data_IF_361759807786
#
_entry.id   IF_361759807786
#
_cell.length_a   1.000
_cell.length_b   1.000
_cell.length_c   1.000
_cell.angle_alpha   90.00
_cell.angle_beta   90.00
_cell.angle_gamma   90.00
#
_symmetry.space_group_name_H-M   'P 1'
#
loop_
_entity.id
_entity.type
_entity.pdbx_description
1 polymer ?
#
# COMPACT_ATOMS: atom_id res chain seq x y z
N UNK A 1 50.05 -32.85 -11.17
CA UNK A 1 49.04 -33.47 -10.84
C UNK A 1 47.84 -33.36 -10.09
N UNK A 2 46.68 -33.31 -11.18
CA UNK A 2 45.37 -32.85 -10.44
C UNK A 2 44.97 -33.90 -9.60
N UNK A 3 45.25 -33.89 -8.70
CA UNK A 3 44.51 -34.65 -7.26
C UNK A 3 43.05 -34.78 -7.24
N UNK A 4 42.73 -35.82 -7.83
CA UNK A 4 40.79 -36.35 -7.98
C UNK A 4 40.88 -35.90 -6.51
N UNK A 5 39.80 -34.76 -6.17
CA UNK A 5 39.41 -34.37 -4.88
C UNK A 5 38.54 -35.53 -4.22
N UNK A 6 38.78 -36.66 -3.57
CA UNK A 6 38.25 -37.57 -2.52
C UNK A 6 36.64 -36.98 -2.35
N UNK A 7 35.73 -37.95 -2.85
CA UNK A 7 33.95 -37.54 -2.61
C UNK A 7 33.54 -37.38 -1.55
N UNK A 8 34.75 -37.72 -0.39
CA UNK A 8 34.63 -37.36 0.32
C UNK A 8 35.30 -35.93 1.09
N UNK A 9 36.25 -35.27 0.15
CA UNK A 9 36.62 -34.15 0.48
C UNK A 9 35.69 -32.77 -0.27
N UNK A 10 35.50 -33.22 -1.03
CA UNK A 10 34.16 -32.16 -2.12
C UNK A 10 33.02 -32.30 -1.16
N UNK A 11 32.76 -32.89 -0.16
CA UNK A 11 31.73 -32.65 1.03
C UNK A 11 31.77 -31.95 2.38
N UNK A 12 33.39 -32.31 2.72
CA UNK A 12 33.80 -30.87 3.73
C UNK A 12 34.08 -29.71 3.10
N UNK A 13 33.86 -29.51 1.93
CA UNK A 13 33.78 -27.93 1.53
C UNK A 13 32.98 -27.28 1.15
N UNK A 14 31.59 -28.47 1.16
CA UNK A 14 30.58 -27.24 1.43
C UNK A 14 29.51 -26.85 2.58
N UNK A 15 29.11 -26.03 2.70
CA UNK A 15 29.04 -25.74 4.52
C UNK A 15 27.97 -27.00 4.70
N UNK A 16 28.27 -27.88 6.43
CA UNK A 16 27.54 -28.61 6.72
C UNK A 16 25.87 -28.14 6.79
N UNK A 17 25.38 -28.94 6.18
CA UNK A 17 23.60 -28.81 6.24
C UNK A 17 23.09 -28.50 4.43
N UNK A 18 23.89 -28.29 3.53
CA UNK A 18 23.26 -27.18 2.62
C UNK A 18 22.82 -28.78 1.34
N UNK A 19 22.14 -29.28 1.65
CA UNK A 19 21.25 -30.17 0.67
C UNK A 19 20.84 -30.13 -0.72
N UNK A 20 20.95 -30.47 -1.60
CA UNK A 20 19.89 -29.90 -2.58
C UNK A 20 18.98 -29.65 -2.57
N UNK A 21 17.83 -30.18 -1.59
CA UNK A 21 16.79 -29.99 -1.30
C UNK A 21 16.63 -28.33 -0.77
N UNK A 22 17.57 -28.31 0.39
CA UNK A 22 17.88 -27.10 1.04
C UNK A 22 18.34 -25.98 0.51
N UNK A 23 18.96 -26.00 -1.07
CA UNK A 23 18.98 -25.17 -1.81
C UNK A 23 18.08 -24.80 -2.75
N UNK A 24 16.86 -25.75 -3.39
CA UNK A 24 15.96 -25.46 -3.85
C UNK A 24 14.75 -25.13 -3.34
N UNK A 25 15.25 -25.29 -2.08
CA UNK A 25 14.01 -24.48 -1.23
C UNK A 25 14.28 -22.97 -0.88
N UNK A 26 15.49 -22.50 -0.37
CA UNK A 26 15.73 -21.26 -0.58
C UNK A 26 15.97 -20.89 -2.09
N UNK A 27 16.06 -20.96 -3.02
CA UNK A 27 15.74 -20.55 -4.20
C UNK A 27 14.31 -20.19 -4.47
N UNK A 28 13.04 -21.56 -4.37
CA UNK A 28 11.99 -21.35 -4.31
C UNK A 28 11.72 -20.09 -3.20
N UNK A 29 11.74 -19.89 -1.95
CA UNK A 29 11.73 -18.46 -1.28
C UNK A 29 11.85 -17.69 -1.57
N UNK A 30 13.40 -17.12 -2.47
CA UNK A 30 13.83 -16.31 -3.00
C UNK A 30 12.70 -15.77 -4.16
N UNK A 31 12.53 -16.93 -4.67
CA UNK A 31 11.36 -16.10 -6.40
C UNK A 31 10.33 -15.85 -5.76
N UNK A 32 9.55 -16.69 -4.24
CA UNK A 32 8.35 -15.85 -4.32
C UNK A 32 8.39 -14.73 -3.38
N UNK A 33 9.38 -14.15 -3.05
CA UNK A 33 9.89 -13.23 -2.38
C UNK A 33 9.69 -11.93 -3.51
N UNK A 34 10.74 -12.52 -4.19
CA UNK A 34 10.68 -11.74 -5.58
C UNK A 34 9.26 -10.96 -5.78
N UNK A 35 8.48 -11.60 -6.15
CA UNK A 35 7.19 -12.35 -6.73
C UNK A 35 6.19 -11.44 -6.11
N UNK A 36 6.22 -11.66 -4.53
CA UNK A 36 5.63 -10.53 -4.04
C UNK A 36 5.85 -9.38 -3.60
N UNK A 37 6.99 -8.99 -3.71
CA UNK A 37 7.59 -7.75 -4.00
C UNK A 37 7.23 -6.64 -5.33
N UNK A 38 7.52 -7.55 -6.62
CA UNK A 38 6.89 -7.36 -7.61
C UNK A 38 5.71 -6.96 -7.58
N UNK A 39 4.70 -7.74 -7.20
CA UNK A 39 2.82 -7.36 -6.89
C UNK A 39 2.73 -5.89 -6.00
N UNK A 40 3.45 -6.43 -4.23
CA UNK A 40 3.45 -4.72 -3.81
C UNK A 40 3.51 -4.05 -4.46
N UNK A 41 4.85 -4.01 -5.64
CA UNK A 41 5.24 -2.11 -6.09
C UNK A 41 4.11 -2.07 -7.00
N UNK A 42 3.64 -3.11 -7.99
CA UNK A 42 2.47 -3.00 -8.97
C UNK A 42 1.24 -2.48 -8.32
N UNK A 43 1.21 -3.32 -7.83
CA UNK A 43 -0.29 -2.80 -6.53
C UNK A 43 -0.32 -1.40 -6.77
N UNK A 44 0.89 -0.38 -5.77
CA UNK A 44 1.50 0.58 -5.53
C UNK A 44 1.49 1.63 -6.44
N UNK A 45 2.07 1.23 -7.53
CA UNK A 45 1.84 2.29 -8.75
C UNK A 45 0.52 2.26 -9.17
N UNK A 46 -0.29 1.26 -9.45
CA UNK A 46 -1.90 1.13 -9.42
C UNK A 46 -2.54 2.48 -9.02
N UNK A 47 -2.30 2.22 -7.63
CA UNK A 47 -2.83 3.13 -6.82
C UNK A 47 -2.47 4.63 -6.69
N UNK A 48 -1.54 4.66 -7.20
CA UNK A 48 -0.32 6.43 -7.12
C UNK A 48 -1.53 6.64 -8.59
N UNK A 49 -1.44 5.94 -9.38
CA UNK A 49 -2.15 6.23 -11.21
C UNK A 49 -3.62 6.39 -10.97
N UNK A 50 -4.40 5.91 -9.87
CA UNK A 50 -5.88 5.84 -9.73
C UNK A 50 -5.97 7.60 -9.18
N UNK A 51 -5.34 7.70 -7.91
CA UNK A 51 -4.93 8.64 -7.16
C UNK A 51 -4.83 9.90 -8.53
N UNK A 52 -4.28 10.08 -8.89
CA UNK A 52 -3.56 10.97 -9.67
C UNK A 52 -4.79 11.14 -10.74
N UNK A 53 -5.23 10.22 -11.36
CA UNK A 53 -6.53 10.15 -12.16
C UNK A 53 -8.13 11.02 -11.33
N UNK A 54 -8.03 10.42 -9.99
CA UNK A 54 -9.28 11.05 -9.73
C UNK A 54 -9.11 12.23 -9.16
N UNK A 55 -7.78 12.70 -8.89
CA UNK A 55 -7.08 14.72 -8.53
C UNK A 55 -7.83 14.81 -10.18
N UNK A 56 -7.10 14.78 -10.99
CA UNK A 56 -7.42 15.27 -12.53
C UNK A 56 -8.72 15.76 -12.88
N UNK A 57 -9.58 14.33 -12.61
CA UNK A 57 -11.16 14.48 -12.86
C UNK A 57 -11.95 15.81 -11.59
N UNK A 58 -11.60 16.04 -10.55
CA UNK A 58 -11.38 16.74 -9.87
C UNK A 58 -11.41 18.10 -9.88
N UNK A 59 -10.58 18.42 -10.99
CA UNK A 59 -10.10 19.40 -11.44
C UNK A 59 -10.78 19.88 -12.28
N UNK A 60 -11.24 18.96 -14.31
CA UNK A 60 -12.19 19.19 -14.67
C UNK A 60 -13.05 19.66 -14.24
N UNK A 61 -14.32 18.72 -13.16
CA UNK A 61 -15.29 18.96 -12.34
C UNK A 61 -15.33 20.21 -11.77
N UNK A 62 -14.38 20.48 -11.11
CA UNK A 62 -14.56 21.93 -10.34
C UNK A 62 -14.46 23.08 -11.39
N UNK A 63 -13.54 23.57 -12.77
CA UNK A 63 -14.08 23.98 -13.85
C UNK A 63 -14.87 23.82 -14.30
N UNK A 64 -15.91 23.12 -14.68
CA UNK A 64 -16.90 23.43 -14.75
C UNK A 64 -18.48 23.10 -14.34
N UNK A 65 -18.04 23.23 -12.71
CA UNK A 65 -19.20 23.41 -12.12
C UNK A 65 -19.47 24.47 -11.30
N UNK A 66 -18.41 25.63 -11.01
CA UNK A 66 -17.88 26.71 -10.40
C UNK A 66 -17.32 27.63 -11.57
N UNK A 67 -16.65 27.58 -12.25
CA UNK A 67 -15.98 27.87 -13.30
C UNK A 67 -14.27 28.34 -13.29
N UNK A 68 -13.99 27.66 -12.21
CA UNK A 68 -12.63 27.92 -11.42
C UNK A 68 -11.65 27.61 -12.95
N UNK A 69 -10.69 29.03 -12.82
CA UNK A 69 -9.21 28.76 -13.64
C UNK A 69 -8.69 28.95 -13.29
N UNK A 70 -6.80 29.15 -13.91
CA UNK A 70 -5.85 29.27 -13.30
C UNK A 70 -5.30 29.40 -11.83
N UNK A 71 -5.78 30.64 -11.72
CA UNK A 71 -5.40 31.46 -10.44
C UNK A 71 -6.09 30.74 -9.15
N UNK A 72 -7.48 29.98 -9.55
CA UNK A 72 -8.44 29.41 -8.72
C UNK A 72 -7.94 28.16 -8.03
N UNK A 73 -7.52 27.46 -8.64
CA UNK A 73 -6.48 26.32 -9.01
C UNK A 73 -5.71 26.18 -7.82
N UNK A 74 -4.74 27.41 -8.33
CA UNK A 74 -3.25 27.43 -7.59
C UNK A 74 -3.72 27.47 -6.09
N UNK A 75 -4.82 28.47 -5.63
CA UNK A 75 -5.38 28.26 -4.14
C UNK A 75 -5.92 27.41 -3.70
N UNK A 76 -6.58 26.50 -4.49
CA UNK A 76 -6.76 24.78 -4.51
C UNK A 76 -5.88 24.18 -3.85
N UNK A 77 -4.82 23.80 -5.18
CA UNK A 77 -4.10 22.89 -5.02
C UNK A 77 -3.01 23.20 -3.56
N UNK A 78 -3.09 24.79 -3.19
CA UNK A 78 -1.90 24.67 -2.08
C UNK A 78 -2.76 24.61 -0.40
N UNK A 79 -4.25 24.56 -0.82
CA UNK A 79 -5.20 24.64 0.25
C UNK A 79 -4.78 22.74 0.62
N UNK A 80 -5.37 21.73 -0.57
CA UNK A 80 -4.63 20.65 -0.64
C UNK A 80 -3.12 20.05 0.15
N UNK A 81 -2.46 20.85 -0.35
CA UNK A 81 -1.08 20.37 0.26
C UNK A 81 -0.95 20.47 1.65
N UNK A 82 -1.63 21.77 2.35
CA UNK A 82 -1.74 22.23 3.75
C UNK A 82 -2.91 20.90 4.39
N UNK A 83 -4.08 20.32 3.73
CA UNK A 83 -4.78 19.44 4.06
C UNK A 83 -4.27 18.09 3.97
N UNK A 84 -2.97 17.88 3.21
CA UNK A 84 -2.44 16.82 3.09
C UNK A 84 -1.16 16.35 4.23
N UNK A 85 -0.30 18.07 4.51
CA UNK A 85 0.71 17.96 5.45
C UNK A 85 -0.64 17.59 7.42
N UNK A 86 -1.50 18.27 6.98
CA UNK A 86 -2.20 18.35 8.66
C UNK A 86 -2.78 16.20 8.53
N UNK A 87 -3.51 16.14 7.31
CA UNK A 87 -3.38 14.34 7.59
C UNK A 87 -2.11 13.24 8.17
N UNK A 88 -0.85 13.98 7.38
CA UNK A 88 -0.08 13.47 7.69
C UNK A 88 0.43 13.36 9.03
N UNK A 89 0.61 14.48 9.55
CA UNK A 89 0.95 14.60 10.98
C UNK A 89 0.17 13.75 11.69
N UNK A 90 -0.69 13.85 11.85
CA UNK A 90 -1.85 12.86 12.69
C UNK A 90 -1.99 11.23 11.90
N UNK A 91 -1.33 11.01 11.09
CA UNK A 91 -0.94 9.73 11.37
C UNK A 91 0.62 9.27 11.93
N UNK A 92 1.93 10.17 11.41
CA UNK A 92 2.39 10.23 12.57
C UNK A 92 2.63 10.05 13.83
N UNK A 93 1.15 10.84 14.65
CA UNK A 93 1.63 11.24 15.91
C UNK A 93 0.04 10.49 16.82
N UNK A 94 -0.57 9.54 15.94
CA UNK A 94 -1.39 8.94 16.27
C UNK A 94 -1.85 7.18 15.83
N UNK A 95 -2.80 7.05 15.32
CA UNK A 95 -2.73 6.04 14.16
C UNK A 95 -3.92 6.23 12.60
N UNK A 96 -3.60 5.30 11.98
CA UNK A 96 -4.51 5.48 10.95
C UNK A 96 -5.86 5.26 10.70
N UNK A 97 -6.24 4.49 11.49
CA UNK A 97 -8.00 4.58 12.02
C UNK A 97 -8.45 5.88 12.24
N UNK A 98 -8.10 6.29 13.37
CA UNK A 98 -7.77 7.27 13.86
C UNK A 98 -7.94 9.00 12.84
N UNK A 99 -7.06 8.67 12.18
CA UNK A 99 -6.60 10.20 10.99
C UNK A 99 -7.44 9.68 9.86
N UNK A 100 -7.79 8.39 9.12
CA UNK A 100 -8.95 8.30 8.57
C UNK A 100 -10.32 8.45 8.76
N UNK A 101 -10.52 8.42 10.60
CA UNK A 101 -11.74 9.01 11.14
C UNK A 101 -11.50 10.27 11.21
N UNK A 102 -10.97 11.23 11.41
CA UNK A 102 -11.06 12.83 11.40
C UNK A 102 -11.29 13.41 10.35
N UNK A 103 -10.60 12.62 9.60
CA UNK A 103 -10.61 13.27 8.13
C UNK A 103 -11.99 13.12 7.35
N UNK A 104 -12.32 12.07 7.71
CA UNK A 104 -14.11 11.46 7.25
C UNK A 104 -14.71 12.73 7.78
N UNK A 105 -14.81 13.15 9.09
CA UNK A 105 -15.65 13.86 9.87
C UNK A 105 -15.57 15.15 9.56
N UNK A 106 -14.60 15.47 9.11
CA UNK A 106 -14.24 17.09 8.57
C UNK A 106 -14.88 17.34 6.73
N UNK A 107 -14.37 16.14 6.19
CA UNK A 107 -15.27 15.97 4.64
C UNK A 107 -16.58 16.01 4.87
N UNK A 108 -16.99 15.34 6.04
CA UNK A 108 -18.47 15.14 5.71
C UNK A 108 -18.98 16.94 6.18
N UNK A 109 -18.41 17.40 7.32
CA UNK A 109 -18.65 18.83 8.14
C UNK A 109 -18.40 19.88 6.94
N UNK A 110 -17.58 19.75 5.86
CA UNK A 110 -17.14 20.59 4.62
C UNK A 110 -18.27 20.55 3.72
N UNK A 111 -18.52 19.41 3.77
CA UNK A 111 -19.89 18.73 2.50
C UNK A 111 -21.15 18.95 2.74
N UNK A 112 -20.84 19.32 3.94
CA UNK A 112 -22.94 19.19 4.63
C UNK A 112 -23.41 17.83 4.41
N UNK A 113 -22.67 16.38 4.04
CA UNK A 113 -22.85 15.07 3.76
C UNK A 113 -22.70 14.28 4.66
N UNK A 114 -23.47 13.24 5.22
CA UNK A 114 -23.18 12.28 5.77
C UNK A 114 -21.78 11.22 4.84
N UNK A 115 -20.50 11.23 5.06
CA UNK A 115 -19.99 10.24 4.57
C UNK A 115 -19.62 8.71 5.19
N UNK A 116 -19.88 7.61 4.20
CA UNK A 116 -19.68 6.57 4.70
C UNK A 116 -18.24 5.82 4.36
N UNK A 117 -17.54 5.20 5.21
CA UNK A 117 -15.78 5.02 4.14
C UNK A 117 -16.66 3.50 3.36
N UNK A 118 -15.66 3.64 2.11
CA UNK A 118 -15.72 2.41 1.45
C UNK A 118 -15.42 1.13 1.91
N UNK A 119 -16.07 0.28 1.53
CA UNK A 119 -16.21 -1.40 1.86
C UNK A 119 -15.84 -1.33 3.46
N UNK A 120 -16.83 -0.16 3.81
CA UNK A 120 -16.67 -0.59 5.97
C UNK A 120 -17.38 -1.90 6.21
N UNK A 121 -18.76 -2.28 5.36
CA UNK A 121 -19.47 -3.39 5.53
C UNK A 121 -19.34 -4.70 5.36
N UNK A 122 -17.83 -5.00 4.37
CA UNK A 122 -17.65 -5.79 3.55
C UNK A 122 -16.29 -6.52 4.42
N UNK A 123 -15.21 -5.07 5.44
CA UNK A 123 -14.41 -5.31 5.78
C UNK A 123 -14.90 -5.98 7.28
N UNK A 124 -15.88 -5.46 7.60
CA UNK A 124 -16.68 -6.20 9.26
C UNK A 124 -17.19 -7.28 8.83
N UNK A 125 -17.90 -7.73 7.92
CA UNK A 125 -18.19 -8.97 7.66
C UNK A 125 -17.25 -10.44 7.64
N UNK A 126 -15.79 -9.62 6.84
CA UNK A 126 -14.71 -10.21 6.82
C UNK A 126 -14.13 -10.52 8.09
N UNK A 127 -14.37 -9.73 9.13
CA UNK A 127 -13.60 -9.52 10.26
C UNK A 127 -14.43 -10.52 11.15
N UNK A 128 -15.82 -10.69 11.06
CA UNK A 128 -17.11 -11.60 11.96
C UNK A 128 -16.10 -12.70 11.50
N UNK A 129 -16.18 -13.08 9.84
CA UNK A 129 -16.13 -14.70 9.50
C UNK A 129 -14.60 -15.19 9.60
N UNK A 130 -13.87 -14.40 9.75
CA UNK A 130 -12.05 -14.44 10.52
C UNK A 130 -12.56 -14.90 11.97
N UNK A 131 -12.97 -14.23 12.81
CA UNK A 131 -12.78 -14.70 14.58
C UNK A 131 -13.86 -15.60 14.60
N UNK A 132 -14.96 -15.79 13.42
CA UNK A 132 -15.98 -16.94 13.62
C UNK A 132 -15.00 -18.42 13.40
N UNK A 133 -14.18 -18.47 11.93
CA UNK A 133 -13.31 -19.80 11.59
C UNK A 133 -12.13 -19.75 12.72
N UNK A 134 -11.78 -18.92 13.64
CA UNK A 134 -10.62 -19.08 14.81
C UNK A 134 -11.08 -19.50 16.32
N UNK A 135 -12.03 -19.41 16.33
CA UNK A 135 -13.03 -19.52 17.59
C UNK A 135 -12.42 -20.99 17.85
#
# INVERSE_FOLDING_TARGET
MVKVMNRKMRRQGKPQGASYADVLARKKYQMDMCKAAAYDTTLKIQSEIRTQRALWMSVVAMNRAFGIGPKRFMKYAKELMEVTEWYQEMLDNTDEVYANEKLRREAAKCSGTEIEPLYDKEMQEAMEKWNEANK
#
